data_IF_743937821020
#
_entry.id   IF_743937821020
#
_cell.length_a   1.000
_cell.length_b   1.000
_cell.length_c   1.000
_cell.angle_alpha   90.00
_cell.angle_beta   90.00
_cell.angle_gamma   90.00
#
_symmetry.space_group_name_H-M   'P 1'
#
loop_
_entity.id
_entity.type
_entity.pdbx_description
1 polymer ?
#
# COMPACT_ATOMS: atom_id res chain seq x y z
N UNK A 1 -22.25 -31.22 -7.91
CA UNK A 1 -22.48 -29.94 -7.61
C UNK A 1 -21.47 -28.67 -7.63
N UNK A 2 -20.92 -28.52 -8.98
CA UNK A 2 -20.00 -27.58 -9.13
C UNK A 2 -19.90 -26.23 -8.86
N UNK A 3 -19.03 -25.40 -7.32
CA UNK A 3 -19.34 -24.38 -7.01
C UNK A 3 -18.22 -23.87 -8.49
N UNK A 4 -18.99 -22.37 -9.16
CA UNK A 4 -18.65 -21.97 -10.36
C UNK A 4 -17.20 -21.13 -9.18
N UNK A 5 -15.71 -20.89 -9.55
CA UNK A 5 -15.07 -19.89 -8.78
C UNK A 5 -15.75 -18.52 -9.30
N UNK A 6 -16.34 -17.63 -8.18
CA UNK A 6 -16.70 -15.93 -9.18
C UNK A 6 -15.22 -15.30 -9.02
N UNK A 7 -14.75 -15.21 -10.48
CA UNK A 7 -13.69 -14.87 -10.75
C UNK A 7 -13.38 -13.48 -10.08
N UNK A 8 -12.47 -13.10 -8.88
CA UNK A 8 -12.91 -11.83 -8.11
C UNK A 8 -11.72 -11.04 -9.35
N UNK A 9 -12.51 -9.82 -9.90
CA UNK A 9 -11.98 -8.97 -10.58
C UNK A 9 -10.61 -8.09 -10.48
N UNK A 10 -9.41 -7.62 -11.05
CA UNK A 10 -8.48 -7.14 -10.57
C UNK A 10 -9.20 -5.95 -10.30
N UNK A 11 -8.42 -5.49 -9.24
CA UNK A 11 -9.19 -3.93 -8.25
C UNK A 11 -8.91 -3.28 -9.57
N UNK A 12 -9.91 -2.35 -10.50
CA UNK A 12 -9.56 -1.64 -11.50
C UNK A 12 -9.18 -0.27 -10.86
N UNK A 13 -8.46 0.40 -11.78
CA UNK A 13 -7.76 1.98 -11.04
C UNK A 13 -8.94 2.36 -11.37
N UNK A 14 -9.79 2.78 -9.98
CA UNK A 14 -10.58 3.92 -9.65
C UNK A 14 -10.40 4.70 -10.14
N UNK A 15 -11.26 5.50 -10.79
CA UNK A 15 -11.64 6.66 -11.40
C UNK A 15 -11.13 7.60 -10.46
N UNK A 16 -11.04 8.07 -9.46
CA UNK A 16 -10.88 8.88 -8.61
C UNK A 16 -9.85 8.03 -7.67
N UNK A 17 -8.54 8.84 -7.88
CA UNK A 17 -7.18 7.87 -6.73
C UNK A 17 -7.30 8.33 -4.91
N UNK A 18 -8.62 9.39 -4.59
CA UNK A 18 -8.82 9.42 -3.27
C UNK A 18 -9.74 8.36 -2.78
N UNK A 19 -10.60 7.45 -3.67
CA UNK A 19 -10.94 5.88 -2.89
C UNK A 19 -10.05 5.08 -2.63
N UNK A 20 -8.80 5.45 -3.11
CA UNK A 20 -7.79 4.05 -2.24
C UNK A 20 -7.36 5.11 -1.06
N UNK A 21 -7.44 5.66 -0.29
CA UNK A 21 -7.00 6.05 0.71
C UNK A 21 -7.58 5.12 1.70
N UNK A 22 -6.38 4.87 2.38
CA UNK A 22 -6.72 3.55 3.59
C UNK A 22 -6.53 2.12 2.70
N UNK A 23 -5.67 2.54 1.70
CA UNK A 23 -5.34 1.07 1.30
C UNK A 23 -4.06 1.18 0.94
N UNK A 24 -2.80 0.12 0.58
CA UNK A 24 -2.13 -0.27 0.05
C UNK A 24 -1.90 0.40 -1.74
N UNK A 25 -0.86 1.24 -1.81
CA UNK A 25 -1.12 1.49 -2.97
C UNK A 25 0.57 1.29 -3.45
N UNK A 26 1.10 1.84 -4.52
CA UNK A 26 2.47 1.94 -5.07
C UNK A 26 2.23 3.59 -5.66
N UNK A 27 3.18 4.37 -5.42
CA UNK A 27 3.25 5.85 -5.86
C UNK A 27 3.21 5.51 -7.68
N UNK A 28 2.79 6.93 -7.85
CA UNK A 28 3.29 7.02 -8.99
C UNK A 28 4.44 7.15 -9.81
N UNK A 29 5.24 7.92 -9.02
CA UNK A 29 6.68 8.35 -9.43
C UNK A 29 7.96 7.33 -9.94
N UNK A 30 7.15 6.02 -9.48
CA UNK A 30 8.37 4.95 -10.36
C UNK A 30 9.36 4.52 -9.05
N UNK A 31 9.16 5.25 -8.09
CA UNK A 31 10.39 4.95 -6.78
C UNK A 31 9.83 3.73 -6.18
N UNK A 32 11.28 2.11 -6.20
CA UNK A 32 10.48 0.95 -6.06
C UNK A 32 10.36 0.90 -4.73
N UNK A 33 10.71 2.14 -3.50
CA UNK A 33 10.21 1.85 -2.15
C UNK A 33 8.83 2.92 -1.91
N UNK A 34 8.45 3.37 -2.84
CA UNK A 34 7.31 3.74 -2.77
C UNK A 34 5.87 2.93 -2.81
N UNK A 35 6.26 1.93 -1.94
CA UNK A 35 4.98 1.26 -1.40
C UNK A 35 4.66 1.27 -0.48
N UNK A 36 3.22 1.48 -0.09
CA UNK A 36 2.28 2.07 1.54
C UNK A 36 1.75 2.06 1.31
N UNK A 37 0.71 2.26 2.24
CA UNK A 37 -0.86 2.68 2.99
C UNK A 37 -1.16 3.96 2.88
N UNK A 38 -1.66 4.06 1.46
CA UNK A 38 -2.50 5.82 1.13
C UNK A 38 -2.75 6.77 2.33
N UNK A 39 -2.23 7.43 2.39
CA UNK A 39 -2.94 8.59 3.89
C UNK A 39 -3.79 9.52 3.13
N UNK A 40 -3.41 10.33 2.19
CA UNK A 40 -3.53 11.55 1.96
C UNK A 40 -3.17 11.34 0.34
N UNK A 41 -4.24 11.79 -0.62
CA UNK A 41 -3.54 12.20 -2.16
C UNK A 41 -4.99 13.29 -2.74
N UNK A 42 -3.74 14.23 -3.07
CA UNK A 42 -4.89 15.51 -3.81
C UNK A 42 -4.50 15.98 -5.47
N UNK A 43 -5.12 16.47 -6.20
CA UNK A 43 -4.59 16.80 -7.43
C UNK A 43 -4.59 18.24 -7.19
N UNK A 44 -2.82 18.43 -8.10
CA UNK A 44 -2.33 19.92 -8.23
C UNK A 44 -2.65 20.13 -8.93
N UNK A 45 -3.18 19.72 -10.02
CA UNK A 45 -3.19 20.11 -11.32
C UNK A 45 -3.63 19.11 -12.65
N UNK A 46 -3.81 19.79 -13.92
CA UNK A 46 -4.10 18.65 -14.63
C UNK A 46 -3.11 17.54 -14.76
N UNK A 47 -3.72 16.40 -14.12
CA UNK A 47 -2.67 14.69 -14.09
C UNK A 47 -1.50 14.99 -13.42
N UNK A 48 -1.29 16.22 -12.54
CA UNK A 48 -0.43 16.09 -11.36
C UNK A 48 -1.25 16.19 -9.97
N UNK A 49 -0.39 14.77 -9.18
CA UNK A 49 -0.82 14.32 -7.79
C UNK A 49 0.03 14.60 -6.63
N UNK A 50 -0.20 15.18 -5.37
CA UNK A 50 0.75 15.12 -4.75
C UNK A 50 -0.42 13.60 -3.44
N UNK A 51 0.31 13.06 -2.78
CA UNK A 51 0.20 11.82 -2.22
C UNK A 51 1.30 11.87 -0.70
N UNK A 52 0.74 11.24 -0.04
CA UNK A 52 1.38 10.61 1.60
C UNK A 52 1.26 9.52 1.87
N UNK A 53 2.08 8.49 1.81
CA UNK A 53 1.95 6.87 1.88
C UNK A 53 2.60 6.77 4.06
N UNK A 54 1.77 6.29 4.25
CA UNK A 54 2.65 5.41 5.34
C UNK A 54 3.28 4.12 5.29
N UNK A 55 4.20 3.96 5.34
CA UNK A 55 5.63 2.50 5.13
C UNK A 55 5.71 2.37 6.18
N UNK A 56 6.57 0.90 6.37
CA UNK A 56 7.21 0.36 7.76
C UNK A 56 8.52 0.87 8.18
N UNK A 57 9.19 2.27 6.94
CA UNK A 57 10.38 2.67 7.12
C UNK A 57 9.46 3.82 7.65
N UNK A 58 8.47 4.64 7.71
CA UNK A 58 8.27 6.12 7.98
C UNK A 58 6.88 6.73 7.07
N UNK A 59 6.45 8.05 7.19
CA UNK A 59 5.98 8.44 6.25
C UNK A 59 6.70 8.51 5.14
N UNK A 60 6.03 8.42 3.59
CA UNK A 60 6.76 9.08 2.81
C UNK A 60 5.31 9.83 1.77
N UNK A 61 6.32 11.04 1.26
CA UNK A 61 5.67 12.07 1.04
C UNK A 61 5.93 12.41 -0.44
N UNK A 62 5.00 12.19 -1.49
CA UNK A 62 5.62 12.81 -2.60
C UNK A 62 4.63 13.62 -3.76
N UNK A 63 5.15 13.67 -5.07
CA UNK A 63 4.29 14.59 -6.26
C UNK A 63 4.17 13.70 -7.58
N UNK A 64 3.75 13.52 -8.54
CA UNK A 64 3.94 12.99 -9.69
C UNK A 64 3.19 13.33 -11.08
N UNK A 65 3.15 13.08 -12.18
CA UNK A 65 1.93 12.74 -12.96
C UNK A 65 1.23 12.12 -13.24
N UNK A 66 1.24 10.53 -12.43
CA UNK A 66 0.94 9.29 -12.06
C UNK A 66 0.33 9.59 -11.02
N UNK A 67 -1.07 9.27 -10.71
CA UNK A 67 -1.33 9.02 -9.40
C UNK A 67 -0.86 7.47 -8.47
N UNK A 68 -1.59 7.62 -7.35
CA UNK A 68 -0.95 6.20 -6.89
C UNK A 68 -2.03 5.14 -7.54
N UNK A 69 -1.55 4.24 -7.59
CA UNK A 69 -2.26 2.73 -7.71
C UNK A 69 -2.19 1.42 -7.15
N UNK A 70 -3.27 0.58 -7.25
CA UNK A 70 -3.36 -0.22 -6.60
C UNK A 70 -1.92 -1.46 -6.46
N UNK A 71 -1.78 -1.73 -5.62
CA UNK A 71 -0.16 -2.80 -5.33
C UNK A 71 -0.35 -3.67 -6.46
N UNK A 72 0.95 -4.63 -6.88
CA UNK A 72 0.80 -6.09 -7.75
C UNK A 72 1.48 -6.57 -6.24
N UNK A 73 1.36 -8.39 -6.65
CA UNK A 73 1.13 -8.99 -5.99
C UNK A 73 2.83 -9.24 -5.31
N UNK A 74 3.86 -8.70 -6.78
CA UNK A 74 5.16 -8.69 -6.63
C UNK A 74 5.41 -7.43 -5.08
N UNK A 75 4.58 -6.46 -5.59
CA UNK A 75 4.67 -4.91 -4.24
C UNK A 75 4.28 -5.73 -3.09
N UNK A 76 3.05 -6.45 -3.18
CA UNK A 76 2.17 -6.93 -1.67
C UNK A 76 4.00 -8.43 -1.32
N UNK A 77 3.68 -9.47 -1.93
CA UNK A 77 5.05 -10.05 -1.47
C UNK A 77 6.67 -8.73 -0.81
N UNK A 78 7.12 -8.04 -1.37
CA UNK A 78 7.84 -7.08 -0.96
C UNK A 78 7.93 -6.13 0.74
N UNK A 79 6.51 -5.49 0.81
CA UNK A 79 5.44 -5.09 1.61
C UNK A 79 5.74 -6.30 2.86
N UNK A 80 5.48 -7.35 2.37
CA UNK A 80 4.34 -8.47 3.99
C UNK A 80 5.78 -8.67 4.73
N UNK A 81 7.32 -8.42 3.91
CA UNK A 81 8.55 -9.45 4.27
C UNK A 81 8.90 -7.87 5.07
N UNK A 82 8.80 -7.14 4.57
CA UNK A 82 9.46 -5.90 5.33
C UNK A 82 8.56 -5.48 6.67
N UNK A 83 6.94 -5.57 6.69
CA UNK A 83 6.46 -5.72 7.83
C UNK A 83 6.75 -6.62 8.47
N UNK A 84 6.73 -7.96 8.16
CA UNK A 84 7.11 -8.68 9.64
C UNK A 84 8.92 -8.48 9.57
N UNK A 85 9.74 -8.20 9.24
CA UNK A 85 10.52 -7.82 9.81
C UNK A 85 10.76 -6.84 11.28
N UNK A 86 9.88 -5.63 10.61
CA UNK A 86 9.57 -4.38 11.78
C UNK A 86 8.61 -5.09 12.68
N UNK A 87 7.97 -6.04 12.39
CA UNK A 87 7.32 -6.32 13.68
C UNK A 87 8.49 -7.51 14.46
N UNK A 88 9.30 -7.78 13.96
CA UNK A 88 10.35 -8.71 14.50
C UNK A 88 11.37 -7.42 15.50
N UNK A 89 11.79 -6.37 14.62
CA UNK A 89 12.67 -6.07 15.35
C UNK A 89 11.69 -5.21 16.81
N UNK A 90 10.49 -5.06 16.41
CA UNK A 90 9.62 -4.31 17.56
C UNK A 90 9.13 -4.81 18.79
N UNK A 91 9.17 -6.46 18.76
CA UNK A 91 9.32 -7.31 19.09
C UNK A 91 10.65 -7.77 20.29
N UNK A 92 11.71 -7.95 19.34
CA UNK A 92 13.06 -7.93 19.63
C UNK A 92 13.60 -7.07 20.79
N UNK A 93 13.52 -5.86 20.19
CA UNK A 93 14.15 -4.63 20.91
C UNK A 93 13.62 -3.32 21.47
N UNK A 94 11.95 -3.81 20.92
CA UNK A 94 10.92 -3.06 21.80
C UNK A 94 11.41 -1.44 21.07
N UNK A 95 11.98 -1.11 19.62
CA UNK A 95 12.55 -0.18 19.36
C UNK A 95 11.93 -0.34 17.84
N UNK A 96 10.91 0.66 17.57
CA UNK A 96 10.95 0.59 15.77
C UNK A 96 11.13 1.48 15.18
N UNK A 97 11.32 1.30 13.95
CA UNK A 97 11.43 2.92 13.20
C UNK A 97 10.04 3.55 13.19
N UNK A 98 9.94 5.09 12.68
CA UNK A 98 8.93 5.46 12.35
C UNK A 98 7.82 4.66 11.45
N UNK A 99 6.66 4.66 12.11
CA UNK A 99 5.63 3.56 10.73
C UNK A 99 5.61 2.14 11.49
N UNK A 100 6.67 1.62 12.41
CA UNK A 100 6.80 0.02 12.52
C UNK A 100 5.71 0.14 13.30
N UNK A 101 5.20 1.07 14.47
CA UNK A 101 3.99 0.41 15.45
C UNK A 101 2.75 0.36 14.73
N UNK A 102 2.88 0.50 13.59
CA UNK A 102 1.41 0.19 13.01
C UNK A 102 1.44 -1.41 11.97
N UNK A 103 3.04 -2.00 12.21
CA UNK A 103 3.21 -2.92 11.02
C UNK A 103 2.38 -4.20 11.57
N UNK A 104 1.70 -4.48 12.49
CA UNK A 104 0.40 -5.93 12.74
C UNK A 104 -0.25 -5.21 11.54
N UNK A 105 -1.03 -4.02 12.13
CA UNK A 105 -2.74 -3.59 11.51
C UNK A 105 -2.13 -3.49 9.38
N UNK A 106 -1.50 -3.13 9.37
CA UNK A 106 -0.78 -3.01 8.26
C UNK A 106 -0.27 -3.98 7.28
N UNK A 107 0.04 -5.28 7.79
CA UNK A 107 -0.20 -6.66 7.13
C UNK A 107 -1.12 -7.32 7.34
N UNK A 108 -2.00 -6.94 8.13
CA UNK A 108 -3.31 -8.00 8.22
C UNK A 108 -4.31 -6.59 7.13
N UNK A 109 -4.07 -5.62 6.73
CA UNK A 109 -4.83 -4.43 5.87
C UNK A 109 -4.09 -5.50 4.05
N UNK A 110 -2.79 -5.83 4.32
CA UNK A 110 -2.04 -5.96 2.98
C UNK A 110 -2.28 -7.08 2.56
N UNK A 111 -2.66 -8.30 3.28
CA UNK A 111 -3.25 -9.99 3.28
C UNK A 111 -4.57 -9.55 2.94
N UNK A 112 -5.27 -8.70 3.38
CA UNK A 112 -6.77 -8.44 3.37
C UNK A 112 -7.18 -7.81 1.61
N UNK A 113 -5.97 -7.28 1.48
CA UNK A 113 -5.96 -6.58 0.32
C UNK A 113 -5.66 -7.86 -1.26
N UNK A 114 -4.61 -8.68 -0.70
CA UNK A 114 -4.25 -9.21 -2.07
C UNK A 114 -4.95 -10.74 -1.81
N UNK A 115 -6.30 -11.09 -0.54
CA UNK A 115 -6.97 -11.74 -0.65
C UNK A 115 -7.62 -11.48 -1.64
N UNK A 116 -8.16 -10.02 -2.32
CA UNK A 116 -9.50 -9.78 -2.58
C UNK A 116 -8.84 -9.66 -3.94
N UNK A 117 -7.50 -9.49 -4.39
CA UNK A 117 -7.36 -10.11 -5.95
C UNK A 117 -6.80 -11.07 -6.24
N UNK A 118 -7.22 -12.51 -7.02
CA UNK A 118 -7.12 -13.47 -7.15
C UNK A 118 -5.69 -13.98 -8.18
#
# INVERSE_FOLDING_TARGET
>A
MSAIPTAVQPLDRPADPAALVGTWVRAGDGRPDAVGVLVRVERLGRGFWSWELRTPAGPVRGSGSSAPAPVTEADARGARRRLRAARADLAEFGVGTPGSEHAAEDLDLLELQAAACP
#
